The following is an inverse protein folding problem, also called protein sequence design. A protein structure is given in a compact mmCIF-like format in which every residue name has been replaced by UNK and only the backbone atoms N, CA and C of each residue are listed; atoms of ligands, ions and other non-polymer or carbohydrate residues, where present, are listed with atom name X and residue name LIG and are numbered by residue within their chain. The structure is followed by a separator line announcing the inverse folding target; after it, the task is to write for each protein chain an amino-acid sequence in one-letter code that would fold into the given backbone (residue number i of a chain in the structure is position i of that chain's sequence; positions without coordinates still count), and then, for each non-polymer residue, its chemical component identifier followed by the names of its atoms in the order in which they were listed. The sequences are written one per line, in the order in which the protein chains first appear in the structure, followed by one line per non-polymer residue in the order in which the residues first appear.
data_IF_147188125452
#
_entry.id   IF_147188125452
#
_cell.length_a   1.000
_cell.length_b   1.000
_cell.length_c   1.000
_cell.angle_alpha   90.00
_cell.angle_beta   90.00
_cell.angle_gamma   90.00
#
_symmetry.space_group_name_H-M   'P 1'
#
loop_
_entity.id
_entity.type
_entity.pdbx_description
1 polymer ?
#
# COMPACT_ATOMS: atom_id res chain seq x y z
N UNK A 1 -48.48 -1.56 -38.37
CA UNK A 1 -48.03 -0.08 -39.35
C UNK A 1 -47.12 0.48 -39.38
N UNK A 2 -46.46 1.23 -40.79
CA UNK A 2 -45.28 1.83 -41.02
C UNK A 2 -45.24 2.99 -41.44
N UNK A 3 -44.42 4.11 -41.39
CA UNK A 3 -44.12 5.29 -41.67
C UNK A 3 -42.99 5.13 -42.50
N UNK A 4 -42.73 4.94 -43.93
CA UNK A 4 -41.55 4.96 -44.27
C UNK A 4 -41.15 6.37 -45.18
N UNK A 5 -39.64 6.65 -45.22
CA UNK A 5 -40.01 8.01 -46.64
C UNK A 5 -38.76 6.85 -47.84
N UNK A 6 -38.58 7.68 -48.50
CA UNK A 6 -37.65 7.34 -49.66
C UNK A 6 -36.55 8.44 -49.94
N UNK A 7 -35.65 8.14 -49.66
CA UNK A 7 -34.50 8.92 -49.96
C UNK A 7 -34.71 9.62 -51.16
N UNK A 8 -34.59 11.21 -51.15
CA UNK A 8 -34.67 11.83 -52.62
C UNK A 8 -33.48 12.35 -52.82
N UNK A 9 -33.32 11.65 -54.22
CA UNK A 9 -32.31 11.92 -55.18
C UNK A 9 -31.17 11.03 -54.75
N UNK A 10 -31.52 9.73 -54.17
CA UNK A 10 -30.93 9.16 -53.60
C UNK A 10 -31.02 7.45 -53.15
N UNK A 11 -30.09 6.51 -52.92
CA UNK A 11 -30.69 5.42 -52.20
C UNK A 11 -30.68 5.65 -50.35
N UNK A 12 -31.84 4.57 -49.83
CA UNK A 12 -31.94 4.90 -48.34
C UNK A 12 -33.41 5.31 -48.08
N UNK A 13 -33.29 5.36 -46.95
CA UNK A 13 -34.81 5.95 -46.02
C UNK A 13 -34.33 5.59 -44.32
N UNK A 14 -35.52 6.89 -44.04
CA UNK A 14 -36.05 6.89 -42.62
C UNK A 14 -37.20 6.27 -42.06
N UNK A 15 -37.43 5.58 -41.27
CA UNK A 15 -38.74 4.86 -40.89
C UNK A 15 -38.87 4.97 -39.36
N UNK A 16 -40.66 4.79 -39.19
CA UNK A 16 -40.76 4.33 -38.02
C UNK A 16 -42.09 3.51 -38.10
N UNK A 17 -41.70 1.99 -37.57
CA UNK A 17 -42.71 0.85 -37.60
C UNK A 17 -43.05 0.80 -36.49
N UNK A 18 -44.42 0.44 -35.86
CA UNK A 18 -45.10 -0.17 -34.93
C UNK A 18 -45.65 -1.72 -35.35
N UNK A 19 -45.26 -2.52 -34.55
CA UNK A 19 -45.58 -3.98 -35.11
C UNK A 19 -46.29 -4.22 -33.71
N UNK A 20 -47.42 -4.80 -33.68
CA UNK A 20 -48.17 -5.40 -32.43
C UNK A 20 -48.83 -6.70 -32.81
N UNK A 21 -48.03 -7.64 -33.17
CA UNK A 21 -48.35 -8.65 -33.33
C UNK A 21 -48.44 -9.52 -32.29
N UNK A 22 -48.95 -10.17 -31.22
CA UNK A 22 -49.35 -10.78 -30.29
C UNK A 22 -47.77 -11.29 -29.57
N UNK A 23 -47.18 -10.96 -28.51
CA UNK A 23 -45.56 -11.44 -28.09
C UNK A 23 -44.41 -11.30 -28.82
N UNK A 24 -45.18 -10.51 -30.04
CA UNK A 24 -43.56 -10.27 -30.63
C UNK A 24 -44.05 -8.50 -30.75
N UNK A 25 -44.21 -7.75 -30.07
CA UNK A 25 -44.81 -6.22 -30.56
C UNK A 25 -43.32 -5.49 -30.25
N UNK A 26 -42.93 -4.64 -31.22
CA UNK A 26 -41.82 -3.91 -31.24
C UNK A 26 -42.23 -2.51 -32.37
N UNK A 27 -41.46 -1.66 -31.65
CA UNK A 27 -41.20 -0.69 -31.82
C UNK A 27 -39.84 -0.49 -32.83
N UNK A 28 -39.59 0.12 -34.07
CA UNK A 28 -38.63 0.37 -34.69
C UNK A 28 -38.22 1.49 -34.99
N UNK A 29 -37.32 2.70 -34.70
CA UNK A 29 -36.72 3.72 -35.23
C UNK A 29 -35.71 3.73 -36.06
N UNK A 30 -35.35 4.09 -37.33
CA UNK A 30 -34.38 4.23 -38.16
C UNK A 30 -34.13 5.43 -38.88
N UNK A 31 -32.67 6.31 -38.27
CA UNK A 31 -32.10 7.28 -39.81
C UNK A 31 -31.37 6.93 -39.87
N UNK A 32 -31.13 7.49 -41.27
CA UNK A 32 -30.22 7.06 -42.31
C UNK A 32 -28.80 7.51 -41.98
N UNK A 33 -28.66 8.56 -41.64
CA UNK A 33 -27.33 9.52 -40.93
C UNK A 33 -27.31 10.48 -39.78
N UNK A 34 -28.17 11.36 -39.56
CA UNK A 34 -28.13 11.78 -38.28
C UNK A 34 -29.59 11.34 -37.48
N UNK A 35 -29.50 11.25 -36.61
CA UNK A 35 -30.64 11.36 -35.38
C UNK A 35 -30.42 12.61 -34.35
N UNK A 36 -31.02 13.59 -34.28
CA UNK A 36 -31.37 14.18 -33.34
C UNK A 36 -32.49 13.95 -32.42
N UNK A 37 -32.25 14.18 -30.83
CA UNK A 37 -33.04 14.29 -29.71
C UNK A 37 -33.19 15.17 -28.91
N UNK A 38 -34.02 16.08 -29.40
CA UNK A 38 -33.84 17.06 -27.98
C UNK A 38 -35.32 17.07 -27.15
N UNK A 39 -35.17 17.17 -25.58
CA UNK A 39 -36.41 17.31 -24.90
C UNK A 39 -36.20 17.90 -23.78
N UNK A 40 -37.17 19.32 -23.89
CA UNK A 40 -37.03 20.48 -23.32
C UNK A 40 -37.31 20.61 -22.10
N UNK A 41 -38.33 19.60 -21.32
CA UNK A 41 -37.90 19.09 -19.46
C UNK A 41 -37.52 17.78 -19.61
N UNK A 42 -38.17 16.55 -19.53
CA UNK A 42 -38.18 15.61 -18.84
C UNK A 42 -37.96 14.66 -19.68
N UNK A 43 -36.99 13.61 -19.42
CA UNK A 43 -37.24 12.45 -19.99
C UNK A 43 -36.68 11.20 -19.78
N UNK A 44 -37.91 10.51 -19.18
CA UNK A 44 -36.99 8.96 -18.76
C UNK A 44 -37.19 8.18 -19.49
N UNK A 45 -36.31 6.71 -18.93
CA UNK A 45 -36.13 5.68 -19.97
C UNK A 45 -36.17 4.44 -18.78
N UNK A 46 -37.12 3.52 -19.09
CA UNK A 46 -37.03 2.49 -18.50
C UNK A 46 -37.30 1.19 -19.04
N UNK A 47 -36.38 -0.07 -18.90
CA UNK A 47 -36.12 -1.00 -19.60
C UNK A 47 -36.06 -2.07 -18.33
N UNK A 48 -37.05 -2.85 -18.69
CA UNK A 48 -37.39 -3.86 -17.89
C UNK A 48 -36.26 -4.92 -17.77
N UNK A 49 -36.02 -5.20 -18.89
CA UNK A 49 -34.89 -6.31 -19.22
C UNK A 49 -33.86 -5.86 -19.46
N UNK A 50 -33.55 -5.79 -20.78
CA UNK A 50 -32.13 -6.00 -20.65
C UNK A 50 -31.88 -4.42 -21.60
N UNK A 51 -30.95 -3.60 -21.63
CA UNK A 51 -30.04 -2.43 -22.31
C UNK A 51 -28.92 -2.95 -23.03
N UNK A 52 -28.45 -2.62 -24.19
CA UNK A 52 -27.47 -2.77 -24.79
C UNK A 52 -27.11 -1.48 -26.04
N UNK A 53 -26.18 -0.85 -25.94
CA UNK A 53 -25.75 0.05 -26.38
C UNK A 53 -24.06 -0.05 -27.18
N UNK A 54 -23.70 0.25 -28.51
CA UNK A 54 -22.80 0.15 -29.36
C UNK A 54 -22.62 1.27 -29.71
N UNK A 55 -21.49 1.95 -29.27
CA UNK A 55 -20.95 3.21 -30.43
C UNK A 55 -19.98 2.46 -31.35
N UNK A 56 -19.52 2.51 -32.81
CA UNK A 56 -18.83 2.68 -33.24
C UNK A 56 -17.67 3.38 -33.15
N UNK A 57 -17.90 5.15 -32.87
CA UNK A 57 -16.79 6.70 -32.65
C UNK A 57 -16.76 6.54 -31.21
N UNK A 58 -16.54 7.87 -30.82
CA UNK A 58 -16.66 8.69 -29.62
C UNK A 58 -18.12 8.60 -28.51
N UNK A 59 -18.32 8.64 -27.78
CA UNK A 59 -19.03 8.66 -26.62
C UNK A 59 -18.48 10.09 -25.82
N UNK A 60 -19.78 10.40 -25.90
CA UNK A 60 -19.26 12.19 -24.82
C UNK A 60 -20.37 11.92 -24.34
N UNK A 61 -20.24 12.04 -22.66
CA UNK A 61 -21.37 12.95 -21.38
C UNK A 61 -21.07 13.60 -20.69
N UNK A 62 -21.95 14.68 -20.77
CA UNK A 62 -21.69 15.58 -19.85
C UNK A 62 -22.91 15.53 -19.31
N UNK A 63 -22.88 15.72 -17.78
CA UNK A 63 -23.28 15.79 -16.81
C UNK A 63 -23.33 17.00 -16.24
N UNK A 64 -24.10 18.16 -16.08
CA UNK A 64 -24.12 19.47 -15.56
C UNK A 64 -24.09 19.35 -13.87
N UNK A 65 -24.89 18.76 -13.79
CA UNK A 65 -25.03 18.67 -12.08
C UNK A 65 -24.79 17.47 -11.51
N UNK A 66 -25.17 16.51 -10.99
CA UNK A 66 -24.82 14.99 -10.70
C UNK A 66 -25.42 14.23 -10.80
N UNK A 67 -24.70 12.60 -11.11
CA UNK A 67 -24.49 11.68 -11.64
C UNK A 67 -24.76 10.86 -10.53
N UNK A 68 -25.84 9.75 -10.12
CA UNK A 68 -25.93 8.85 -9.26
C UNK A 68 -25.96 7.42 -10.35
N UNK A 69 -24.91 6.64 -9.93
CA UNK A 69 -24.86 5.28 -10.86
C UNK A 69 -24.94 4.04 -9.35
N UNK A 70 -26.21 3.08 -9.51
CA UNK A 70 -26.16 2.13 -8.84
C UNK A 70 -26.38 0.67 -9.05
N UNK A 71 -25.46 -0.26 -9.35
CA UNK A 71 -25.12 -1.54 -9.43
C UNK A 71 -25.24 -2.61 -8.46
N UNK A 72 -26.16 -3.21 -8.80
CA UNK A 72 -26.43 -3.97 -7.73
C UNK A 72 -25.84 -5.33 -7.54
N UNK A 73 -25.49 -5.95 -9.09
CA UNK A 73 -24.67 -6.88 -8.49
C UNK A 73 -23.19 -6.36 -9.12
N UNK A 74 -22.35 -6.76 -10.43
CA UNK A 74 -21.30 -6.36 -10.88
C UNK A 74 -21.17 -5.65 -11.67
N UNK A 75 -19.92 -4.66 -11.64
CA UNK A 75 -19.23 -3.83 -12.44
C UNK A 75 -18.03 -4.25 -13.06
N UNK A 76 -17.75 -4.33 -14.38
CA UNK A 76 -16.86 -4.97 -14.78
C UNK A 76 -16.48 -3.86 -15.97
N UNK A 77 -15.13 -2.87 -15.45
CA UNK A 77 -15.16 -1.93 -16.81
C UNK A 77 -13.27 -2.60 -17.23
N UNK A 78 -13.26 -2.18 -18.73
CA UNK A 78 -11.87 -2.45 -19.70
C UNK A 78 -11.47 -1.30 -20.22
N UNK A 79 -10.46 -0.90 -19.51
CA UNK A 79 -9.40 0.19 -20.47
C UNK A 79 -8.84 -0.26 -21.41
N UNK A 80 -8.55 -0.25 -22.83
CA UNK A 80 -7.35 -0.62 -23.79
C UNK A 80 -6.65 0.28 -23.62
N UNK A 81 -6.61 1.39 -23.29
CA UNK A 81 -5.04 2.52 -23.65
C UNK A 81 -5.56 2.73 -22.12
N UNK A 82 -5.39 4.33 -22.17
CA UNK A 82 -4.85 5.16 -20.58
C UNK A 82 -6.57 5.51 -20.19
N UNK A 83 -6.44 5.50 -18.42
CA UNK A 83 -7.34 5.94 -17.78
C UNK A 83 -7.28 7.27 -16.84
N UNK A 84 -8.06 7.94 -17.17
CA UNK A 84 -7.34 9.51 -16.64
C UNK A 84 -8.60 10.20 -15.80
N UNK A 85 -8.16 10.05 -14.66
CA UNK A 85 -9.55 10.65 -13.55
C UNK A 85 -9.04 11.95 -12.72
N UNK A 86 -9.74 12.68 -12.70
CA UNK A 86 -9.04 14.65 -11.71
C UNK A 86 -10.80 14.49 -10.70
N UNK A 87 -10.50 14.47 -9.92
CA UNK A 87 -11.48 14.41 -8.74
C UNK A 87 -11.33 16.33 -8.13
N UNK A 88 -11.67 17.05 -8.30
CA UNK A 88 -11.66 18.66 -7.90
C UNK A 88 -11.31 18.78 -6.44
N UNK A 89 -12.40 18.01 -5.59
CA UNK A 89 -12.12 18.17 -4.21
C UNK A 89 -11.65 16.63 -3.30
N UNK A 90 -12.97 15.99 -3.12
CA UNK A 90 -12.73 14.59 -2.37
C UNK A 90 -12.97 13.48 -2.81
N UNK A 91 -12.04 12.11 -3.06
CA UNK A 91 -12.19 10.84 -3.36
C UNK A 91 -12.38 10.06 -1.95
N UNK A 92 -13.44 9.52 -1.66
CA UNK A 92 -13.98 8.55 -1.00
C UNK A 92 -14.27 7.31 -1.31
N UNK A 93 -13.56 6.18 -1.13
CA UNK A 93 -13.50 4.70 -1.47
C UNK A 93 -13.59 3.62 -0.13
N UNK A 94 -14.83 2.68 -0.54
CA UNK A 94 -14.78 1.89 0.89
C UNK A 94 -15.26 0.74 0.66
N UNK A 95 -14.40 -0.09 0.47
CA UNK A 95 -14.67 -1.67 0.08
C UNK A 95 -15.02 -2.58 1.06
N UNK A 96 -16.09 -2.93 0.87
CA UNK A 96 -16.17 -4.06 2.09
C UNK A 96 -15.44 -5.35 2.50
N UNK A 97 -14.94 -5.87 1.47
CA UNK A 97 -13.77 -7.15 1.63
C UNK A 97 -12.75 -6.96 1.28
N UNK A 98 -12.24 -6.62 0.28
CA UNK A 98 -11.22 -6.97 -0.36
C UNK A 98 -10.67 -6.02 -1.35
N UNK A 99 -9.45 -5.12 -1.28
CA UNK A 99 -8.86 -4.51 -2.55
C UNK A 99 -7.64 -4.68 -3.03
N UNK A 100 -7.49 -5.63 -4.17
CA UNK A 100 -6.35 -5.66 -4.81
C UNK A 100 -6.05 -4.86 -5.66
N UNK A 101 -4.78 -4.39 -5.96
CA UNK A 101 -4.20 -3.53 -6.85
C UNK A 101 -2.52 -4.04 -7.07
N UNK A 102 -2.54 -4.10 -8.44
CA UNK A 102 -1.58 -5.00 -9.20
C UNK A 102 -0.94 -4.01 -10.35
N UNK A 103 0.23 -3.71 -10.23
CA UNK A 103 0.41 -2.32 -11.51
C UNK A 103 1.82 -2.93 -11.78
N UNK A 104 2.03 -2.99 -13.10
CA UNK A 104 2.94 -3.70 -14.04
C UNK A 104 4.57 -3.23 -14.23
N UNK A 105 4.24 -1.75 -14.12
CA UNK A 105 5.63 -1.22 -14.25
C UNK A 105 6.31 -0.06 -13.28
N UNK A 106 5.07 0.83 -12.85
CA UNK A 106 5.60 2.14 -12.01
C UNK A 106 4.21 2.26 -11.09
N UNK A 107 4.72 2.44 -9.66
CA UNK A 107 3.25 2.88 -8.29
C UNK A 107 4.06 4.54 -7.86
N UNK A 108 3.09 5.62 -7.85
CA UNK A 108 3.53 6.62 -7.71
C UNK A 108 2.21 7.36 -6.45
N UNK A 109 2.75 7.48 -5.32
CA UNK A 109 2.25 7.99 -4.55
C UNK A 109 2.54 9.79 -3.91
N UNK A 110 1.85 10.64 -4.10
CA UNK A 110 2.37 12.05 -3.52
C UNK A 110 1.03 12.77 -3.21
N UNK A 111 1.50 12.81 -1.51
CA UNK A 111 0.58 13.68 -0.84
C UNK A 111 1.15 14.65 -0.60
N UNK A 112 0.12 16.05 -0.54
CA UNK A 112 0.58 17.40 -0.74
C UNK A 112 0.80 17.87 1.29
N UNK A 113 0.05 17.13 1.97
CA UNK A 113 -0.64 17.17 3.07
C UNK A 113 -0.01 15.87 4.13
N UNK A 114 -1.00 15.50 4.82
CA UNK A 114 -0.76 14.34 5.69
C UNK A 114 -1.20 13.00 5.36
N UNK A 115 0.04 11.97 5.19
CA UNK A 115 -0.64 10.54 5.05
C UNK A 115 -0.80 9.64 6.40
N UNK A 116 -1.90 9.06 6.41
CA UNK A 116 -1.99 8.50 7.82
C UNK A 116 -2.37 6.79 7.12
N UNK A 117 -1.64 5.87 8.04
CA UNK A 117 -1.78 4.64 7.51
C UNK A 117 -2.18 3.36 8.65
N UNK A 118 -3.26 2.90 9.14
CA UNK A 118 -3.76 2.40 10.07
C UNK A 118 -3.98 0.92 9.39
N UNK A 119 -3.69 -0.31 9.82
CA UNK A 119 -3.75 -1.29 9.19
C UNK A 119 -3.82 -2.46 11.18
N UNK A 120 -5.08 -3.35 11.18
CA UNK A 120 -5.72 -3.46 12.55
C UNK A 120 -4.97 -5.16 12.89
N UNK A 121 -4.53 -5.84 11.57
CA UNK A 121 -4.18 -6.95 12.01
C UNK A 121 -2.44 -7.09 11.48
N UNK A 122 -1.88 -6.55 10.28
CA UNK A 122 -0.64 -7.15 9.84
C UNK A 122 -0.36 -6.47 8.64
N UNK A 123 0.48 -5.76 8.79
CA UNK A 123 1.30 -5.23 7.23
C UNK A 123 2.71 -5.47 6.89
N UNK A 124 2.86 -6.63 5.86
CA UNK A 124 4.11 -6.45 4.96
C UNK A 124 4.48 -5.55 4.34
N UNK A 125 5.96 -5.89 3.73
CA UNK A 125 6.41 -4.84 2.78
C UNK A 125 7.54 -5.63 2.14
N UNK A 126 7.50 -6.12 1.02
CA UNK A 126 8.40 -7.23 0.43
C UNK A 126 9.19 -6.32 -0.62
N UNK A 127 10.33 -5.95 -0.82
CA UNK A 127 11.48 -5.30 -1.73
C UNK A 127 12.35 -5.98 -2.39
N UNK A 128 12.42 -6.65 -3.58
CA UNK A 128 13.16 -6.95 -4.07
C UNK A 128 14.79 -6.56 -4.68
N UNK A 129 14.59 -5.20 -4.81
CA UNK A 129 16.21 -4.63 -5.11
C UNK A 129 16.45 -3.94 -4.03
N UNK A 130 15.99 -2.46 -3.23
CA UNK A 130 16.07 -1.40 -2.86
C UNK A 130 14.80 -0.65 -2.21
N UNK A 131 15.01 -0.75 -0.81
CA UNK A 131 14.04 0.13 0.36
C UNK A 131 14.90 1.55 0.29
N UNK A 132 14.56 2.40 0.47
CA UNK A 132 15.08 4.13 0.65
C UNK A 132 13.86 4.68 1.39
N UNK A 133 14.62 5.02 2.60
CA UNK A 133 13.54 6.26 3.65
C UNK A 133 14.52 7.29 4.11
N UNK A 134 13.77 8.43 3.63
CA UNK A 134 14.27 9.32 4.00
C UNK A 134 13.20 10.47 5.08
N UNK A 135 13.74 10.92 6.09
CA UNK A 135 12.57 11.48 6.87
C UNK A 135 13.36 12.80 7.56
N UNK A 136 12.99 14.40 6.84
CA UNK A 136 13.43 15.53 7.32
C UNK A 136 13.52 15.87 8.41
N UNK A 137 12.48 15.25 9.62
CA UNK A 137 12.57 15.94 10.69
C UNK A 137 12.88 14.87 11.92
N UNK A 138 11.58 13.89 12.28
CA UNK A 138 11.70 13.31 13.46
C UNK A 138 11.14 11.65 12.36
N UNK A 139 11.89 10.36 13.00
CA UNK A 139 11.37 9.19 12.47
C UNK A 139 11.56 8.53 14.07
N UNK A 140 10.29 8.52 14.67
CA UNK A 140 9.88 7.66 15.88
C UNK A 140 9.31 6.24 15.30
N UNK A 141 9.71 5.32 16.24
CA UNK A 141 9.45 3.81 16.11
C UNK A 141 8.90 3.80 17.47
N UNK A 142 7.74 2.81 17.77
CA UNK A 142 7.53 2.25 19.11
C UNK A 142 6.97 0.64 18.58
N UNK A 143 7.66 -0.19 19.51
CA UNK A 143 6.91 -1.70 18.80
C UNK A 143 6.71 -2.40 20.60
N UNK A 144 5.61 -2.89 20.49
CA UNK A 144 4.91 -3.36 21.36
C UNK A 144 5.67 -4.91 22.25
N UNK A 145 5.84 -5.40 21.29
CA UNK A 145 7.00 -6.66 21.88
C UNK A 145 8.26 -6.57 21.15
N UNK A 146 8.40 -7.40 19.92
CA UNK A 146 9.61 -7.43 19.38
C UNK A 146 10.25 -6.89 18.25
N UNK A 147 11.87 -6.01 18.17
CA UNK A 147 11.93 -5.53 17.02
C UNK A 147 13.05 -6.83 16.64
N UNK A 148 13.55 -7.37 15.48
CA UNK A 148 14.34 -7.96 14.61
C UNK A 148 15.07 -7.30 13.43
N UNK A 149 16.36 -7.14 13.70
CA UNK A 149 17.15 -6.68 11.95
C UNK A 149 18.35 -7.78 11.69
N UNK A 150 17.67 -8.48 10.61
CA UNK A 150 18.98 -9.34 9.76
C UNK A 150 19.25 -9.01 8.68
N UNK A 151 20.77 -8.49 8.96
CA UNK A 151 21.30 -7.95 7.92
C UNK A 151 22.57 -9.08 7.45
N UNK A 152 22.77 -9.21 5.73
CA UNK A 152 23.18 -10.24 5.33
C UNK A 152 24.81 -9.75 4.93
N UNK A 153 24.98 -8.68 5.27
CA UNK A 153 26.52 -7.88 4.75
C UNK A 153 26.68 -6.71 5.89
N UNK A 154 26.15 -5.30 5.63
CA UNK A 154 27.25 -4.52 6.41
C UNK A 154 26.38 -3.63 6.64
N UNK A 155 25.96 -3.37 8.51
CA UNK A 155 24.63 -2.39 9.05
C UNK A 155 25.85 -1.49 9.21
N UNK A 156 25.73 0.06 9.08
CA UNK A 156 26.01 1.88 9.76
C UNK A 156 25.40 2.24 10.28
N UNK A 157 25.83 2.71 11.25
CA UNK A 157 24.47 3.58 12.21
C UNK A 157 25.80 4.93 12.39
N UNK A 158 25.66 5.94 11.66
CA UNK A 158 25.96 7.17 11.88
C UNK A 158 25.14 8.50 12.28
N UNK A 159 25.70 8.77 13.78
CA UNK A 159 24.92 9.80 14.60
C UNK A 159 25.88 11.42 15.20
N UNK A 160 25.08 12.21 14.50
CA UNK A 160 25.61 12.97 14.11
C UNK A 160 26.14 14.21 15.42
N UNK A 161 25.29 13.82 16.80
CA UNK A 161 25.96 14.68 18.14
C UNK A 161 26.03 13.23 19.24
N UNK A 162 24.90 12.50 19.49
CA UNK A 162 24.61 11.31 20.95
C UNK A 162 23.69 10.29 20.04
N UNK A 163 24.67 8.98 20.30
CA UNK A 163 23.66 7.73 20.10
C UNK A 163 23.86 7.25 21.74
N UNK A 164 22.09 6.97 21.65
CA UNK A 164 22.06 6.44 23.43
C UNK A 164 21.23 4.87 23.12
N UNK A 165 21.79 4.11 23.61
CA UNK A 165 21.94 2.82 23.45
C UNK A 165 21.48 1.97 24.93
N UNK A 166 19.86 1.71 25.61
CA UNK A 166 19.60 1.56 26.79
C UNK A 166 18.91 0.05 26.67
N UNK A 167 18.60 -0.60 28.06
CA UNK A 167 18.14 -1.95 28.16
C UNK A 167 17.36 -1.83 29.51
N UNK A 168 16.50 -2.30 29.60
CA UNK A 168 16.33 -2.54 31.24
C UNK A 168 16.71 -3.33 32.13
N UNK A 169 17.28 -4.38 31.11
CA UNK A 169 18.02 -5.89 32.07
C UNK A 169 19.50 -5.87 31.64
N UNK A 170 19.59 -6.63 29.99
CA UNK A 170 20.71 -6.46 30.01
C UNK A 170 20.84 -5.94 28.44
N UNK A 171 22.21 -5.52 28.13
CA UNK A 171 22.77 -4.60 26.95
C UNK A 171 23.84 -5.55 26.69
N UNK A 172 24.03 -6.15 25.07
CA UNK A 172 25.35 -7.04 25.18
C UNK A 172 25.52 -6.51 24.02
N UNK A 173 26.90 -6.43 23.58
CA UNK A 173 27.66 -5.96 21.87
C UNK A 173 27.90 -7.63 21.93
N UNK A 174 28.17 -8.70 20.96
CA UNK A 174 28.73 -9.73 20.26
C UNK A 174 29.39 -10.09 19.06
N UNK A 175 30.43 -10.69 19.20
CA UNK A 175 31.21 -10.90 17.88
C UNK A 175 31.90 -12.26 18.20
N UNK A 176 31.19 -13.56 17.90
CA UNK A 176 32.39 -14.32 17.84
C UNK A 176 32.25 -15.13 19.23
N UNK A 177 33.35 -15.41 20.14
CA UNK A 177 33.64 -15.14 21.62
C UNK A 177 33.40 -13.97 22.43
N UNK A 178 33.64 -13.09 21.49
CA UNK A 178 33.86 -11.86 22.24
C UNK A 178 32.55 -11.02 22.56
N UNK A 179 32.77 -10.71 23.62
CA UNK A 179 31.49 -9.84 24.17
C UNK A 179 31.53 -8.71 25.55
N UNK A 180 30.78 -7.61 25.22
CA UNK A 180 30.41 -6.20 26.21
C UNK A 180 29.14 -6.46 26.95
N UNK A 181 28.76 -6.46 28.24
CA UNK A 181 27.89 -6.94 28.48
C UNK A 181 27.43 -5.93 29.70
N UNK A 182 26.77 -5.03 29.73
CA UNK A 182 25.85 -4.21 31.15
C UNK A 182 24.79 -5.00 31.40
N UNK A 183 24.90 -4.86 32.59
CA UNK A 183 23.14 -5.15 33.37
C UNK A 183 22.75 -4.46 34.04
N UNK A 184 21.56 -4.72 34.59
CA UNK A 184 20.85 -3.88 35.54
C UNK A 184 21.11 -3.59 36.72
N UNK A 185 22.44 -4.17 37.51
CA UNK A 185 23.08 -4.18 38.94
C UNK A 185 24.15 -3.27 38.61
N UNK A 186 24.26 -2.77 37.57
CA UNK A 186 25.50 -1.83 36.95
C UNK A 186 27.07 -2.56 37.04
N UNK A 187 26.80 -3.89 36.76
CA UNK A 187 27.83 -4.66 36.11
C UNK A 187 28.36 -4.64 35.02
N UNK A 188 29.65 -4.45 34.37
CA UNK A 188 30.17 -4.19 33.17
C UNK A 188 30.91 -5.87 33.03
N UNK A 189 30.82 -6.42 31.74
CA UNK A 189 31.43 -7.69 31.65
C UNK A 189 32.48 -7.30 30.35
N UNK A 190 33.78 -7.59 30.26
CA UNK A 190 34.24 -7.44 29.06
C UNK A 190 35.08 -8.90 29.12
N UNK A 191 34.73 -9.71 27.98
CA UNK A 191 35.16 -10.92 27.63
C UNK A 191 35.89 -11.27 26.06
N UNK A 192 36.50 -12.21 26.43
CA UNK A 192 36.90 -12.83 25.12
C UNK A 192 38.46 -13.89 25.01
N UNK A 193 39.04 -13.91 24.36
CA UNK A 193 39.85 -15.31 24.02
C UNK A 193 41.13 -13.93 24.43
N UNK A 194 41.46 -13.38 24.38
CA UNK A 194 42.39 -12.21 24.71
C UNK A 194 42.32 -10.74 24.51
N UNK A 195 42.37 -9.89 25.72
CA UNK A 195 42.06 -8.81 25.55
C UNK A 195 43.55 -7.89 25.93
N UNK A 196 43.28 -7.00 24.93
CA UNK A 196 44.83 -6.36 24.53
C UNK A 196 44.52 -4.92 25.10
N UNK A 197 44.75 -4.33 25.97
CA UNK A 197 44.91 -2.97 26.50
C UNK A 197 46.15 -2.39 26.26
N UNK A 198 46.00 -1.83 25.29
CA UNK A 198 47.39 -0.55 25.15
C UNK A 198 47.01 0.96 25.09
N UNK A 199 47.78 1.55 25.39
CA UNK A 199 47.89 3.44 25.70
C UNK A 199 48.96 3.99 25.46
N UNK A 200 49.05 4.85 24.83
CA UNK A 200 50.16 5.12 23.80
C UNK A 200 50.56 6.42 25.33
N UNK A 201 49.97 7.05 26.01
CA UNK A 201 50.38 7.38 27.24
C UNK A 201 50.24 6.80 29.10
N UNK A 202 49.22 6.30 29.21
CA UNK A 202 48.76 5.31 30.13
C UNK A 202 47.43 4.52 30.16
N UNK A 203 47.30 3.56 30.99
CA UNK A 203 46.68 3.01 30.98
C UNK A 203 46.01 3.48 32.61
N UNK A 204 44.97 3.76 32.81
CA UNK A 204 44.66 3.91 34.30
C UNK A 204 43.43 3.20 35.01
N UNK A 205 43.10 2.89 36.02
CA UNK A 205 42.36 2.44 37.09
C UNK A 205 42.03 2.66 37.91
N UNK A 206 41.07 3.37 38.08
CA UNK A 206 40.98 4.18 39.80
C UNK A 206 39.71 3.31 40.91
N UNK A 207 39.76 2.72 41.64
CA UNK A 207 39.07 2.05 42.58
C UNK A 207 39.18 1.41 43.50
N UNK A 208 38.65 1.41 44.71
CA UNK A 208 39.08 0.95 46.01
C UNK A 208 39.84 -0.78 45.93
N UNK A 209 39.36 -1.09 44.87
CA UNK A 209 40.39 -2.21 44.39
C UNK A 209 40.38 -2.68 43.35
N UNK A 210 41.71 -2.85 42.38
CA UNK A 210 41.79 -3.51 41.08
C UNK A 210 41.90 -4.64 41.70
N UNK A 211 41.92 -5.97 41.05
CA UNK A 211 42.17 -7.08 41.32
C UNK A 211 41.99 -8.02 39.73
N UNK A 212 43.56 -8.25 39.59
CA UNK A 212 44.06 -8.78 37.96
C UNK A 212 44.40 -10.31 38.48
N UNK A 213 42.87 -10.92 39.01
CA UNK A 213 43.39 -12.32 39.28
C UNK A 213 43.38 -13.25 37.90
N UNK A 214 44.61 -14.19 38.20
CA UNK A 214 44.48 -15.44 37.17
C UNK A 214 42.88 -16.69 37.40
N UNK A 215 42.69 -16.40 38.26
CA UNK A 215 41.20 -17.50 38.39
C UNK A 215 39.90 -17.68 37.71
N UNK A 216 39.33 -18.28 37.55
CA UNK A 216 38.16 -18.85 36.87
C UNK A 216 37.68 -17.60 36.70
N UNK A 217 37.92 -17.06 35.63
CA UNK A 217 36.76 -15.96 35.49
C UNK A 217 35.29 -16.36 35.28
N UNK A 218 34.19 -15.32 36.75
CA UNK A 218 33.25 -15.90 35.62
C UNK A 218 32.44 -15.31 34.52
N UNK A 219 31.44 -16.22 33.66
CA UNK A 219 30.80 -15.60 32.73
C UNK A 219 30.07 -14.42 32.90
N UNK A 220 29.70 -13.36 31.63
CA UNK A 220 28.87 -12.82 31.82
C UNK A 220 27.60 -13.43 31.41
N UNK A 221 26.21 -12.85 32.66
CA UNK A 221 25.55 -13.88 32.50
C UNK A 221 24.56 -14.12 30.79
N UNK A 222 24.17 -15.17 30.69
CA UNK A 222 23.22 -15.49 29.38
C UNK A 222 22.26 -14.19 29.36
N UNK A 223 21.88 -14.06 27.99
CA UNK A 223 20.78 -12.97 27.67
C UNK A 223 19.94 -13.82 27.55
N UNK A 224 18.73 -13.17 28.57
CA UNK A 224 17.17 -13.78 28.54
C UNK A 224 16.86 -14.09 27.52
N UNK A 225 16.50 -15.19 27.09
CA UNK A 225 15.56 -16.00 26.38
C UNK A 225 14.60 -15.35 25.84
N UNK A 226 15.09 -15.20 24.22
CA UNK A 226 14.14 -14.98 23.29
C UNK A 226 12.79 -15.70 23.10
N UNK A 227 11.64 -14.50 23.11
CA UNK A 227 10.41 -15.66 22.56
C UNK A 227 10.52 -16.50 20.98
N UNK A 228 10.49 -17.10 21.04
CA UNK A 228 10.77 -17.79 19.29
C UNK A 228 9.71 -17.52 18.37
N UNK A 229 8.72 -17.03 18.71
CA UNK A 229 7.35 -17.17 17.86
C UNK A 229 7.35 -16.32 16.91
N UNK A 230 7.77 -16.60 15.71
CA UNK A 230 7.77 -16.39 14.22
C UNK A 230 6.43 -15.60 14.00
N UNK A 231 6.34 -14.38 13.74
CA UNK A 231 5.03 -13.85 12.55
C UNK A 231 4.24 -14.72 11.99
N UNK A 232 3.20 -14.54 12.06
CA UNK A 232 2.85 -15.65 11.18
C UNK A 232 2.68 -14.96 9.62
N UNK A 233 3.23 -16.46 8.65
CA UNK A 233 3.20 -16.65 7.42
C UNK A 233 2.00 -16.11 6.65
N UNK A 234 1.94 -13.86 5.72
CA UNK A 234 0.74 -14.08 5.29
C UNK A 234 0.90 -14.60 3.40
N UNK A 235 1.28 -16.00 3.10
CA UNK A 235 1.24 -16.37 2.08
C UNK A 235 0.37 -17.54 2.43
N UNK A 236 0.32 -17.89 3.67
CA UNK A 236 -0.80 -18.84 3.95
C UNK A 236 -2.39 -18.59 4.28
N UNK A 237 -2.43 -16.98 4.09
CA UNK A 237 -4.12 -16.36 3.85
C UNK A 237 -4.54 -16.32 2.61
#
# INVERSE_FOLDING_TARGET
MTLRSKTYKGSGFNELRFDDATSAEQLYLHAQKNMDTEVLNNRTTDVKVNHSETIGGNQVITVKQNQLQTVVQNQKEIVGQNQSITVGQNQSETVGIVRALTVGLAYQTTVGGVMNTSVALTQSSQVGIQKSLVVGKGYHVSVGENVTFTVGKNRTESTGKVAVYSAGEHLELRCGMARLVLTKDGKIFLNGTAINLQGVQSVSGDALMINWNCGLTDNPPEAPEADSRQPPDMRQF
#
